data_IF_963721739425
#
_entry.id   IF_963721739425
#
_cell.length_a   1.000
_cell.length_b   1.000
_cell.length_c   1.000
_cell.angle_alpha   90.00
_cell.angle_beta   90.00
_cell.angle_gamma   90.00
#
_symmetry.space_group_name_H-M   'P 1'
#
loop_
_entity.id
_entity.type
_entity.pdbx_description
1 polymer ?
#
# COMPACT_ATOMS: atom_id res chain seq x y z
N UNK A 1 -0.92 -4.69 91.80
CA UNK A 1 -2.28 -5.43 92.13
C UNK A 1 -3.60 -4.57 91.77
N UNK A 2 -4.37 -5.50 91.11
CA UNK A 2 -3.95 -6.60 90.38
C UNK A 2 -5.11 -6.39 89.52
N UNK A 3 -5.58 -7.22 88.13
CA UNK A 3 -5.48 -8.85 88.48
C UNK A 3 -5.90 -9.09 86.68
N UNK A 4 -5.43 -10.24 86.12
CA UNK A 4 -6.08 -10.95 84.93
C UNK A 4 -7.09 -11.21 84.96
N UNK A 5 -7.62 -11.37 83.85
CA UNK A 5 -7.79 -12.80 83.65
C UNK A 5 -8.15 -12.16 81.88
N UNK A 6 -7.66 -13.58 81.01
CA UNK A 6 -7.73 -13.95 79.67
C UNK A 6 -9.01 -14.48 79.05
N UNK A 7 -9.61 -14.23 78.25
CA UNK A 7 -10.21 -15.28 77.46
C UNK A 7 -9.90 -15.75 75.73
N UNK A 8 -9.18 -16.59 75.27
CA UNK A 8 -8.92 -17.21 73.94
C UNK A 8 -10.58 -17.17 73.04
N UNK A 9 -10.23 -16.47 71.83
CA UNK A 9 -10.67 -17.80 70.91
C UNK A 9 -10.29 -17.58 69.55
N UNK A 10 -9.81 -18.54 69.45
CA UNK A 10 -9.41 -19.20 67.91
C UNK A 10 -10.36 -18.98 66.19
N UNK A 11 -10.55 -18.54 65.79
CA UNK A 11 -11.16 -18.61 64.10
C UNK A 11 -9.81 -18.49 63.06
N UNK A 12 -10.03 -19.72 62.61
CA UNK A 12 -9.39 -20.23 61.41
C UNK A 12 -9.88 -19.41 59.90
N UNK A 13 -9.22 -18.62 59.58
CA UNK A 13 -9.25 -17.93 58.62
C UNK A 13 -8.38 -18.77 56.95
N UNK A 14 -9.38 -19.40 56.43
CA UNK A 14 -8.33 -19.69 54.90
C UNK A 14 -7.60 -19.00 54.42
N UNK A 15 -7.12 -19.32 53.83
CA UNK A 15 -5.47 -18.66 52.91
C UNK A 15 -5.98 -18.83 51.72
N UNK A 16 -6.78 -17.78 51.08
CA UNK A 16 -6.95 -17.66 49.76
C UNK A 16 -6.38 -17.62 48.84
N UNK A 17 -5.57 -18.49 47.94
CA UNK A 17 -4.43 -18.20 46.90
C UNK A 17 -4.90 -16.92 45.87
N UNK A 18 -4.14 -16.35 45.45
CA UNK A 18 -4.65 -15.17 44.13
C UNK A 18 -4.66 -16.01 43.15
N UNK A 19 -6.04 -15.66 42.59
CA UNK A 19 -5.96 -16.44 41.76
C UNK A 19 -5.22 -15.49 40.17
N UNK A 20 -4.79 -16.72 39.22
CA UNK A 20 -4.11 -16.61 38.08
C UNK A 20 -4.96 -15.66 37.14
N UNK A 21 -4.71 -14.15 37.45
CA UNK A 21 -5.10 -13.45 36.48
C UNK A 21 -4.77 -13.83 34.91
N UNK A 22 -5.95 -14.23 34.05
CA UNK A 22 -5.19 -15.07 32.63
C UNK A 22 -4.64 -13.58 31.81
N UNK A 23 -3.57 -14.20 31.56
CA UNK A 23 -2.75 -12.77 30.45
C UNK A 23 -3.95 -12.98 29.52
N UNK A 24 -4.53 -12.23 29.33
CA UNK A 24 -4.83 -11.41 28.26
C UNK A 24 -4.08 -11.56 27.12
N UNK A 25 -4.43 -12.52 26.06
CA UNK A 25 -3.84 -12.93 24.89
C UNK A 25 -3.25 -11.29 24.02
N UNK A 26 -2.34 -11.27 23.89
CA UNK A 26 -1.78 -9.98 22.74
C UNK A 26 -2.84 -10.10 21.67
N UNK A 27 -3.32 -8.66 21.19
CA UNK A 27 -4.66 -9.13 20.16
C UNK A 27 -3.94 -9.45 18.93
N UNK A 28 -4.72 -11.10 18.50
CA UNK A 28 -3.86 -11.51 17.07
C UNK A 28 -3.92 -10.38 16.48
N UNK A 29 -2.95 -10.51 14.83
CA UNK A 29 -3.09 -9.57 13.96
C UNK A 29 -4.18 -10.66 13.47
N UNK A 30 -4.84 -9.46 12.53
CA UNK A 30 -5.57 -9.69 11.47
C UNK A 30 -4.73 -10.08 10.32
N UNK A 31 -5.56 -10.41 9.66
CA UNK A 31 -4.83 -10.22 8.01
C UNK A 31 -3.85 -9.57 7.43
N UNK A 32 -5.24 -8.00 7.44
CA UNK A 32 -4.79 -6.67 6.83
C UNK A 32 -3.09 -6.51 7.20
N UNK A 33 -3.30 -6.17 8.73
CA UNK A 33 -2.54 -5.82 9.58
C UNK A 33 -1.36 -6.48 9.26
N UNK A 34 -1.23 -8.09 9.51
CA UNK A 34 0.01 -8.44 9.01
C UNK A 34 0.49 -8.47 7.76
N UNK A 35 -0.70 -8.37 6.93
CA UNK A 35 0.14 -8.27 5.45
C UNK A 35 1.13 -6.88 4.95
N UNK A 36 0.32 -5.72 5.68
CA UNK A 36 0.50 -3.95 6.15
C UNK A 36 2.10 -4.63 6.55
N UNK A 37 2.33 -4.81 7.82
CA UNK A 37 3.80 -5.00 8.39
C UNK A 37 4.76 -5.97 7.56
N UNK A 38 4.16 -7.09 6.54
CA UNK A 38 5.07 -7.90 5.58
C UNK A 38 5.55 -6.83 5.05
N UNK A 39 4.50 -6.02 3.99
CA UNK A 39 5.46 -5.34 3.18
C UNK A 39 5.99 -4.03 3.25
N UNK A 40 5.82 -3.55 4.73
CA UNK A 40 6.72 -2.84 5.48
C UNK A 40 8.27 -3.27 5.29
N UNK A 41 8.24 -4.62 5.75
CA UNK A 41 9.84 -5.41 6.02
C UNK A 41 10.38 -5.66 4.38
N UNK A 42 9.04 -6.00 3.22
CA UNK A 42 9.46 -5.91 1.90
C UNK A 42 10.24 -4.72 1.42
N UNK A 43 9.85 -3.77 1.78
CA UNK A 43 10.03 -2.56 1.65
C UNK A 43 11.69 -2.24 1.84
N UNK A 44 11.62 -2.54 3.24
CA UNK A 44 13.14 -2.33 3.84
C UNK A 44 14.36 -2.86 3.73
N UNK A 45 13.73 -4.72 3.50
CA UNK A 45 14.76 -5.38 3.57
C UNK A 45 15.04 -5.99 1.95
N UNK A 46 14.08 -5.83 1.05
CA UNK A 46 13.68 -6.36 -0.18
C UNK A 46 13.10 -7.74 -0.41
N UNK A 47 12.29 -7.84 -1.14
CA UNK A 47 11.50 -9.71 -0.93
C UNK A 47 12.19 -10.18 -1.10
N UNK A 48 13.28 -10.31 -1.98
CA UNK A 48 13.99 -12.06 -1.89
C UNK A 48 14.70 -12.10 -1.14
N UNK A 49 15.39 -10.96 0.12
CA UNK A 49 16.36 -11.29 1.14
C UNK A 49 15.27 -11.34 2.55
N UNK A 50 14.05 -11.40 2.41
CA UNK A 50 13.31 -11.17 3.34
C UNK A 50 12.89 -12.74 3.72
N UNK A 51 13.13 -13.51 4.65
CA UNK A 51 12.81 -14.80 5.10
C UNK A 51 11.46 -14.63 6.24
N UNK A 52 10.62 -15.93 6.35
CA UNK A 52 9.47 -15.83 7.34
C UNK A 52 9.74 -15.67 8.73
N UNK A 53 10.85 -15.73 8.88
CA UNK A 53 11.67 -16.06 10.31
C UNK A 53 11.87 -14.48 10.56
N UNK A 54 12.37 -13.09 9.71
CA UNK A 54 12.53 -12.29 9.48
C UNK A 54 11.53 -11.59 9.76
N UNK A 55 9.97 -12.00 9.27
CA UNK A 55 9.04 -11.47 9.37
C UNK A 55 8.25 -11.79 10.64
N UNK A 56 8.30 -13.24 10.80
CA UNK A 56 8.50 -13.56 12.35
C UNK A 56 8.55 -12.77 13.42
N UNK A 57 9.78 -12.53 13.71
CA UNK A 57 10.40 -11.67 14.39
C UNK A 57 10.15 -10.18 14.16
N UNK A 58 9.89 -9.55 13.11
CA UNK A 58 9.18 -7.72 13.36
C UNK A 58 7.69 -8.01 13.76
N UNK A 59 7.19 -9.06 13.15
CA UNK A 59 5.60 -9.00 14.19
C UNK A 59 5.15 -9.84 15.64
N UNK A 60 6.36 -10.30 15.84
CA UNK A 60 6.89 -10.51 16.85
C UNK A 60 5.91 -11.89 17.36
N UNK A 61 5.50 -12.59 16.25
CA UNK A 61 4.78 -13.86 16.39
C UNK A 61 5.51 -15.25 15.88
N UNK A 62 4.86 -16.59 16.46
CA UNK A 62 5.52 -17.70 16.25
C UNK A 62 5.16 -17.72 14.51
N UNK A 63 6.41 -18.09 13.92
CA UNK A 63 6.45 -18.45 11.76
C UNK A 63 4.89 -19.53 12.62
N UNK A 64 4.11 -20.13 13.08
CA UNK A 64 2.96 -20.90 12.92
C UNK A 64 2.09 -20.64 13.15
N UNK A 65 1.78 -19.14 13.44
CA UNK A 65 1.13 -17.78 14.15
C UNK A 65 0.74 -16.86 12.36
N UNK A 66 2.07 -16.50 11.78
CA UNK A 66 1.71 -16.19 10.47
C UNK A 66 1.00 -17.04 9.45
N UNK A 67 1.34 -18.33 9.30
CA UNK A 67 0.88 -19.78 8.46
C UNK A 67 -0.46 -20.06 8.96
N UNK A 68 -1.12 -19.54 10.23
CA UNK A 68 -2.43 -19.41 9.87
C UNK A 68 -3.63 -18.42 9.09
N UNK A 69 -2.37 -17.38 8.86
CA UNK A 69 -3.03 -16.13 7.59
C UNK A 69 -3.09 -16.40 6.35
N UNK A 70 -1.52 -16.95 6.60
CA UNK A 70 -0.77 -17.38 4.77
C UNK A 70 -0.15 -18.40 4.50
N UNK A 71 -0.44 -18.74 3.01
CA UNK A 71 0.57 -20.09 3.04
C UNK A 71 2.02 -20.17 2.66
N UNK A 72 2.23 -18.38 2.22
CA UNK A 72 3.51 -18.51 1.39
C UNK A 72 4.11 -17.16 1.85
N UNK A 73 5.18 -16.20 1.40
CA UNK A 73 5.81 -15.45 1.36
C UNK A 73 4.89 -14.79 0.04
N UNK A 74 5.21 -15.83 -0.69
CA UNK A 74 4.53 -15.62 -1.70
C UNK A 74 3.22 -14.86 -2.03
N UNK A 75 2.35 -15.67 -1.35
CA UNK A 75 1.11 -15.26 -1.31
C UNK A 75 0.71 -13.65 -0.92
N UNK A 76 1.61 -13.33 0.26
CA UNK A 76 1.66 -12.03 1.04
C UNK A 76 1.99 -11.29 -0.25
N UNK A 77 2.98 -11.53 -1.27
CA UNK A 77 3.72 -10.45 -2.05
C UNK A 77 1.70 -10.83 -3.24
N UNK A 78 1.88 -11.21 -3.41
CA UNK A 78 0.92 -11.48 -4.38
C UNK A 78 -0.54 -11.06 -3.82
N UNK A 79 -0.93 -10.99 -2.60
CA UNK A 79 -2.09 -9.58 -2.48
C UNK A 79 -1.83 -8.82 -2.06
N UNK A 80 -0.56 -8.34 -1.87
CA UNK A 80 0.35 -6.56 -1.60
C UNK A 80 -0.11 -6.13 -3.04
N UNK A 81 0.72 -7.14 -4.24
CA UNK A 81 0.42 -6.56 -5.57
C UNK A 81 -0.57 -6.21 -6.31
N UNK A 82 -2.24 -6.70 -5.75
CA UNK A 82 -3.30 -6.61 -6.17
C UNK A 82 -3.65 -6.04 -5.71
N UNK A 83 -3.50 -5.70 -4.25
CA UNK A 83 -4.31 -4.16 -3.40
C UNK A 83 -3.56 -2.79 -4.46
N UNK A 84 -2.29 -3.22 -4.68
CA UNK A 84 -1.94 -1.62 -5.65
C UNK A 84 -2.23 -1.76 -7.07
N UNK A 85 -2.49 -3.13 -7.60
CA UNK A 85 -2.96 -2.73 -9.13
C UNK A 85 -4.73 -2.77 -9.29
N UNK A 86 -5.35 -3.28 -8.45
CA UNK A 86 -6.62 -3.12 -8.53
C UNK A 86 -7.22 -1.89 -8.12
N UNK A 87 -6.70 -1.17 -7.04
CA UNK A 87 -6.76 -0.21 -7.17
C UNK A 87 -6.56 1.20 -8.10
N UNK A 88 -5.45 1.11 -8.77
CA UNK A 88 -5.03 1.72 -9.86
C UNK A 88 -5.91 1.72 -11.67
N UNK A 89 -5.87 0.04 -11.52
CA UNK A 89 -7.05 -0.01 -13.03
C UNK A 89 -8.26 0.50 -12.14
N UNK A 90 -8.81 0.17 -10.85
CA UNK A 90 -10.29 1.30 -10.59
C UNK A 90 -9.81 2.57 -10.86
N UNK A 91 -9.33 3.27 -10.41
CA UNK A 91 -9.10 4.96 -10.31
C UNK A 91 -9.18 5.03 -11.82
N UNK A 92 -8.62 4.02 -13.07
CA UNK A 92 -8.58 4.70 -14.68
C UNK A 92 -9.78 4.49 -15.06
N UNK A 93 -10.82 3.28 -14.83
CA UNK A 93 -11.96 2.73 -14.88
C UNK A 93 -12.87 3.88 -14.38
N UNK A 94 -12.88 4.30 -13.10
CA UNK A 94 -13.84 5.58 -12.94
C UNK A 94 -14.03 6.87 -13.87
N UNK A 95 -12.84 6.90 -14.65
CA UNK A 95 -12.45 8.20 -15.20
C UNK A 95 -12.69 7.96 -16.87
N UNK A 96 -13.00 6.88 -17.51
CA UNK A 96 -13.38 6.30 -18.65
C UNK A 96 -14.96 6.63 -18.98
N UNK A 97 -14.90 7.44 -19.50
CA UNK A 97 -16.44 7.42 -19.98
C UNK A 97 -16.64 7.75 -21.11
N UNK A 98 -17.46 7.29 -22.38
CA UNK A 98 -17.31 7.67 -23.92
C UNK A 98 -17.71 8.64 -24.02
N UNK A 99 -18.00 9.50 -23.13
CA UNK A 99 -18.58 10.80 -23.86
C UNK A 99 -17.29 12.12 -23.68
N UNK A 100 -16.74 11.62 -22.72
CA UNK A 100 -15.89 12.13 -22.41
C UNK A 100 -14.04 12.62 -23.02
N UNK A 101 -13.57 13.90 -23.55
CA UNK A 101 -12.52 13.96 -24.07
C UNK A 101 -11.19 13.15 -23.52
N UNK A 102 -10.31 12.77 -24.54
CA UNK A 102 -8.91 12.20 -24.01
C UNK A 102 -8.24 13.07 -22.99
N UNK A 103 -8.27 13.94 -23.09
CA UNK A 103 -7.34 15.11 -22.17
C UNK A 103 -7.97 15.09 -20.64
N UNK A 104 -9.30 15.19 -20.29
CA UNK A 104 -10.01 15.28 -18.91
C UNK A 104 -10.04 13.33 -18.86
N UNK A 105 -10.03 12.91 -19.39
CA UNK A 105 -9.68 11.34 -18.88
C UNK A 105 -8.20 10.88 -19.03
N UNK A 106 -7.57 11.90 -19.26
CA UNK A 106 -6.01 11.81 -19.00
C UNK A 106 -5.55 12.74 -17.49
N UNK A 107 -6.44 13.71 -17.57
CA UNK A 107 -6.33 14.30 -15.94
C UNK A 107 -6.94 13.50 -15.24
N UNK A 108 -8.08 13.13 -15.44
CA UNK A 108 -8.59 12.26 -14.33
C UNK A 108 -7.57 10.97 -13.95
N UNK A 109 -6.75 9.97 -15.08
CA UNK A 109 -5.88 9.40 -14.31
C UNK A 109 -4.36 9.84 -13.84
N UNK A 110 -3.96 10.99 -14.30
CA UNK A 110 -3.04 11.71 -13.37
C UNK A 110 -3.50 12.13 -12.04
N UNK A 111 -4.66 12.89 -11.95
CA UNK A 111 -5.31 12.60 -10.70
C UNK A 111 -5.39 11.64 -9.32
N UNK A 112 -5.85 10.22 -10.27
CA UNK A 112 -6.29 8.93 -9.84
C UNK A 112 -5.12 8.35 -8.90
N UNK A 113 -4.49 8.27 -10.00
CA UNK A 113 -2.71 7.40 -9.97
C UNK A 113 -2.14 7.77 -8.71
N UNK A 114 -1.83 9.86 -8.73
CA UNK A 114 -1.41 10.39 -7.49
C UNK A 114 -2.03 10.23 -5.98
N UNK A 115 -3.39 9.96 -6.14
CA UNK A 115 -4.37 9.84 -4.58
C UNK A 115 -4.27 8.08 -4.49
N UNK A 116 -4.19 7.04 -5.35
CA UNK A 116 -3.69 5.81 -4.99
C UNK A 116 -2.60 5.95 -4.72
N UNK A 117 -1.45 6.27 -5.30
CA UNK A 117 0.03 6.08 -4.96
C UNK A 117 0.12 6.71 -3.31
N UNK A 118 -0.50 7.64 -3.30
CA UNK A 118 -0.63 8.13 -2.01
C UNK A 118 -1.04 7.58 -0.66
N UNK A 119 -2.51 6.82 -0.81
CA UNK A 119 -3.29 6.47 -0.06
C UNK A 119 -2.22 4.86 0.14
N UNK A 120 -1.99 4.42 -1.01
CA UNK A 120 -1.27 3.03 -0.76
C UNK A 120 0.18 2.91 -0.74
N UNK A 121 1.29 4.17 -0.79
CA UNK A 121 2.29 4.49 -0.91
C UNK A 121 3.29 2.94 -0.58
N UNK A 122 3.14 1.68 0.56
CA UNK A 122 3.83 0.55 0.90
C UNK A 122 3.62 -0.17 -0.51
N UNK A 123 2.70 -0.50 -0.89
CA UNK A 123 2.17 -1.55 -1.73
C UNK A 123 2.48 -0.83 -2.76
N UNK A 124 2.27 0.23 -3.37
CA UNK A 124 2.96 0.87 -4.63
C UNK A 124 4.47 1.00 -4.91
N UNK A 125 4.77 0.98 -3.97
CA UNK A 125 6.58 1.38 -3.65
C UNK A 125 7.09 -0.11 -4.18
N UNK A 126 6.40 -1.41 -3.22
CA UNK A 126 6.47 -2.64 -3.88
C UNK A 126 6.76 -2.95 -5.33
N UNK A 127 5.61 -2.25 -5.58
CA UNK A 127 5.25 -3.31 -6.93
C UNK A 127 6.16 -2.13 -7.78
N UNK A 128 6.61 -1.05 -7.32
CA UNK A 128 7.64 -0.36 -8.16
C UNK A 128 8.63 -0.74 -8.46
N UNK A 129 9.17 -1.85 -7.34
CA UNK A 129 10.49 -2.56 -7.21
C UNK A 129 10.83 -3.79 -7.48
N UNK A 130 9.63 -4.44 -8.22
CA UNK A 130 9.65 -5.75 -8.81
C UNK A 130 10.75 -5.87 -10.40
N UNK A 131 11.50 -6.66 -9.92
CA UNK A 131 12.11 -7.19 -11.20
C UNK A 131 12.22 -8.40 -12.13
N UNK A 132 10.61 -9.17 -11.61
CA UNK A 132 9.73 -10.03 -12.39
C UNK A 132 11.04 -11.29 -12.38
N UNK A 133 11.64 -12.02 -10.83
CA UNK A 133 12.11 -13.02 -10.65
C UNK A 133 11.13 -14.08 -10.48
N UNK A 134 9.51 -13.89 -10.34
CA UNK A 134 8.79 -14.87 -10.25
C UNK A 134 7.38 -14.56 -10.90
N UNK A 135 6.91 -16.04 -11.27
CA UNK A 135 5.59 -15.87 -11.78
C UNK A 135 4.38 -14.64 -11.40
N UNK A 136 4.42 -14.80 -10.10
CA UNK A 136 3.85 -13.29 -9.47
C UNK A 136 4.03 -11.91 -9.78
N UNK A 137 5.46 -11.89 -9.89
CA UNK A 137 5.94 -10.51 -10.21
C UNK A 137 5.66 -10.36 -11.64
N UNK A 138 5.94 -11.33 -12.71
CA UNK A 138 5.75 -11.43 -13.99
C UNK A 138 4.70 -11.03 -14.35
N UNK A 139 3.45 -11.11 -14.01
CA UNK A 139 2.02 -11.47 -13.80
C UNK A 139 1.81 -9.81 -13.36
N UNK A 140 2.58 -9.18 -12.44
CA UNK A 140 2.01 -7.79 -11.94
C UNK A 140 2.62 -7.18 -12.52
N UNK A 141 3.74 -7.20 -13.21
CA UNK A 141 4.68 -6.18 -14.41
C UNK A 141 3.75 -6.37 -15.78
N UNK A 142 3.24 -7.31 -16.19
CA UNK A 142 2.21 -7.44 -17.30
C UNK A 142 1.05 -6.52 -17.28
N UNK A 143 0.13 -6.89 -15.89
CA UNK A 143 -0.79 -5.90 -15.68
C UNK A 143 -0.23 -3.97 -15.43
N UNK A 144 0.87 -3.79 -15.59
CA UNK A 144 1.46 -2.32 -14.85
C UNK A 144 1.92 -1.78 -16.35
N UNK A 145 2.14 -3.21 -17.43
CA UNK A 145 2.13 -2.51 -19.04
C UNK A 145 0.92 -2.41 -19.62
N UNK A 146 -0.28 -2.93 -18.80
CA UNK A 146 -1.69 -3.08 -19.39
C UNK A 146 -2.13 -0.98 -19.20
N UNK A 147 -1.46 -1.00 -18.11
CA UNK A 147 -1.58 0.62 -17.82
C UNK A 147 -0.93 1.38 -18.15
N UNK A 148 0.13 1.53 -18.54
CA UNK A 148 0.49 1.85 -19.35
C UNK A 148 0.65 2.48 -20.89
N UNK A 149 -0.23 1.18 -21.38
CA UNK A 149 -0.89 1.27 -23.09
C UNK A 149 -2.11 2.02 -22.79
N UNK A 150 -3.24 2.01 -21.17
CA UNK A 150 -4.15 2.88 -21.64
C UNK A 150 -3.67 4.11 -21.22
N UNK A 151 -2.73 4.72 -20.47
CA UNK A 151 -2.47 6.03 -20.67
C UNK A 151 -1.94 6.39 -21.95
N UNK A 152 -1.19 5.33 -23.01
CA UNK A 152 -1.13 6.05 -24.37
C UNK A 152 -2.33 5.71 -25.40
N UNK A 153 -3.52 5.20 -24.95
CA UNK A 153 -4.43 5.35 -25.83
C UNK A 153 -4.69 6.78 -25.71
N UNK A 154 -4.85 7.48 -24.08
CA UNK A 154 -5.66 8.57 -23.93
C UNK A 154 -4.84 9.79 -24.22
N UNK A 155 -3.60 9.91 -24.35
CA UNK A 155 -2.42 10.61 -24.95
C UNK A 155 -2.89 10.49 -26.33
N UNK A 156 -2.97 9.78 -27.05
CA UNK A 156 -2.93 9.46 -28.42
C UNK A 156 -4.60 10.10 -29.09
N UNK A 157 -5.73 10.03 -28.13
CA UNK A 157 -7.24 10.69 -28.59
C UNK A 157 -6.92 11.73 -28.10
N UNK A 158 -6.23 12.15 -27.47
CA UNK A 158 -6.06 13.89 -26.88
C UNK A 158 -5.47 14.52 -27.82
N UNK A 159 -4.46 13.86 -29.04
CA UNK A 159 -3.77 14.74 -29.92
C UNK A 159 -4.92 14.47 -30.89
N UNK A 160 -5.69 13.33 -31.49
CA UNK A 160 -6.53 13.31 -32.38
C UNK A 160 -7.40 14.27 -32.21
N UNK A 161 -7.74 14.64 -30.98
CA UNK A 161 -8.98 15.58 -30.72
C UNK A 161 -8.18 17.26 -30.57
N UNK A 162 -7.25 17.08 -30.85
CA UNK A 162 -5.82 18.53 -30.94
C UNK A 162 -6.27 19.27 -29.54
N UNK A 163 -6.17 18.63 -28.25
CA UNK A 163 -6.00 18.88 -27.19
C UNK A 163 -4.36 19.18 -26.93
N UNK A 164 -3.53 18.04 -27.30
CA UNK A 164 -2.12 17.89 -27.01
C UNK A 164 -1.87 18.18 -28.22
N UNK A 165 -0.83 18.65 -28.34
CA UNK A 165 0.64 18.96 -30.00
C UNK A 165 0.77 17.36 -29.80
N UNK A 166 1.21 17.49 -31.26
CA UNK A 166 1.22 16.24 -31.79
C UNK A 166 2.97 16.20 -32.34
N UNK A 167 3.31 17.05 -31.84
CA UNK A 167 5.34 16.70 -32.11
C UNK A 167 5.91 15.97 -30.77
N UNK A 168 5.37 16.12 -29.66
CA UNK A 168 5.76 15.10 -29.06
C UNK A 168 5.08 13.59 -29.44
N UNK A 169 6.28 12.36 -28.83
CA UNK A 169 6.21 10.97 -28.80
C UNK A 169 4.61 10.77 -28.18
N UNK A 170 3.79 10.08 -28.68
CA UNK A 170 2.70 9.12 -28.27
C UNK A 170 3.40 7.87 -26.96
N UNK A 171 4.40 7.17 -27.73
CA UNK A 171 4.88 6.54 -26.86
C UNK A 171 5.66 6.59 -25.54
N UNK A 172 6.81 8.05 -25.82
CA UNK A 172 7.77 8.43 -24.36
C UNK A 172 6.71 9.30 -23.34
N UNK A 173 5.80 9.98 -23.88
CA UNK A 173 4.91 10.43 -22.87
C UNK A 173 4.13 9.98 -21.70
N UNK A 174 3.57 8.66 -22.07
CA UNK A 174 2.82 8.06 -21.05
C UNK A 174 3.95 7.42 -20.19
N UNK A 175 4.96 7.57 -20.61
CA UNK A 175 5.82 6.68 -19.70
C UNK A 175 7.11 8.01 -19.25
N UNK A 176 7.10 8.92 -19.55
CA UNK A 176 7.18 10.35 -18.83
C UNK A 176 5.96 10.48 -17.57
N UNK A 177 5.03 10.67 -18.10
CA UNK A 177 4.00 11.64 -16.81
C UNK A 177 3.91 10.11 -15.84
N UNK A 178 4.12 8.91 -16.09
CA UNK A 178 4.09 7.92 -15.03
C UNK A 178 5.24 7.81 -14.31
N UNK A 179 6.23 8.22 -14.93
CA UNK A 179 7.69 8.02 -14.19
C UNK A 179 7.80 9.41 -13.26
N UNK A 180 6.96 10.41 -13.76
CA UNK A 180 7.19 11.53 -12.97
C UNK A 180 6.13 10.87 -11.53
N UNK A 181 4.81 10.40 -11.84
CA UNK A 181 4.30 10.17 -10.42
C UNK A 181 4.62 8.65 -9.13
N UNK A 182 5.82 8.50 -10.24
CA UNK A 182 6.05 7.25 -9.94
C UNK A 182 7.27 7.50 -8.78
N UNK A 183 7.78 8.75 -9.36
CA UNK A 183 9.19 9.31 -8.42
C UNK A 183 8.37 9.97 -6.96
N UNK A 184 7.07 10.13 -6.95
CA UNK A 184 6.72 10.41 -5.54
C UNK A 184 6.80 9.85 -4.54
N UNK A 185 7.29 8.36 -4.19
CA UNK A 185 7.40 7.22 -3.46
C UNK A 185 8.60 7.72 -3.29
N UNK A 186 9.58 8.41 -3.37
CA UNK A 186 10.98 8.58 -3.26
C UNK A 186 11.28 9.41 -2.27
N UNK A 187 10.21 10.81 -2.68
CA UNK A 187 10.13 12.10 -1.85
C UNK A 187 9.08 12.56 -0.33
N UNK A 188 7.90 12.37 -1.28
CA UNK A 188 6.63 12.40 -0.43
C UNK A 188 6.63 11.92 1.04
N UNK A 189 6.06 12.56 1.62
CA UNK A 189 6.05 12.04 3.20
C UNK A 189 4.37 12.76 3.69
N UNK A 190 3.80 11.70 4.14
CA UNK A 190 2.40 12.14 4.34
C UNK A 190 2.26 12.86 5.57
N UNK A 191 1.61 13.94 5.58
CA UNK A 191 1.56 14.64 6.88
C UNK A 191 2.60 16.20 6.70
N UNK A 192 3.26 16.18 5.69
CA UNK A 192 3.83 16.93 5.33
C UNK A 192 3.75 18.49 4.53
N UNK A 193 4.26 19.44 3.95
CA UNK A 193 3.34 20.56 3.55
C UNK A 193 2.60 20.18 2.21
N UNK A 194 1.14 20.30 2.17
CA UNK A 194 0.54 20.70 1.05
C UNK A 194 -0.15 18.95 1.31
N UNK A 195 -1.63 19.19 0.59
CA UNK A 195 -2.63 18.11 0.76
C UNK A 195 -2.12 16.83 -1.09
N UNK A 196 -2.17 15.94 -0.99
CA UNK A 196 -2.71 14.73 -1.86
C UNK A 196 -3.09 15.51 -2.95
N UNK A 197 -4.49 16.53 -2.69
CA UNK A 197 -5.07 17.27 -3.67
C UNK A 197 -4.20 17.84 -4.71
N UNK A 198 -3.48 19.07 -3.63
CA UNK A 198 -2.56 20.05 -4.35
C UNK A 198 -1.22 19.71 -5.06
N UNK A 199 -0.72 18.06 -4.68
CA UNK A 199 0.36 17.11 -5.33
C UNK A 199 -0.50 17.07 -6.57
N UNK A 200 -1.21 17.07 -6.48
CA UNK A 200 -2.11 16.35 -8.07
C UNK A 200 -2.27 17.01 -9.17
N UNK A 201 -2.54 18.67 -8.42
CA UNK A 201 -3.02 19.71 -8.81
C UNK A 201 -2.00 20.07 -9.53
N UNK A 202 -0.99 20.04 -9.03
CA UNK A 202 0.47 20.63 -9.93
C UNK A 202 1.06 19.82 -11.01
N UNK A 203 0.93 18.63 -10.21
CA UNK A 203 1.40 17.54 -11.11
C UNK A 203 0.52 17.60 -12.41
N UNK A 204 -0.72 17.66 -12.79
CA UNK A 204 -1.62 17.91 -13.72
C UNK A 204 -1.00 19.42 -14.42
N UNK A 205 -1.42 20.67 -13.86
CA UNK A 205 -0.25 21.18 -14.25
C UNK A 205 0.90 21.69 -15.12
N UNK A 206 1.53 20.91 -14.22
CA UNK A 206 2.78 20.81 -15.27
C UNK A 206 3.36 20.12 -16.40
N UNK A 207 2.41 18.71 -16.09
CA UNK A 207 1.79 17.77 -17.47
C UNK A 207 1.49 18.13 -18.66
N UNK A 208 -0.21 18.38 -18.02
CA UNK A 208 -1.06 19.06 -19.33
C UNK A 208 -0.38 20.65 -19.68
N UNK A 209 -0.34 21.47 -19.23
CA UNK A 209 0.32 23.51 -19.17
C UNK A 209 1.73 22.63 -20.54
N UNK A 210 2.18 21.87 -20.22
CA UNK A 210 3.54 21.32 -21.16
C UNK A 210 3.27 21.02 -22.25
N UNK A 211 2.32 19.94 -22.26
CA UNK A 211 1.96 19.15 -23.72
C UNK A 211 0.86 19.99 -24.52
N UNK A 212 -0.18 20.75 -23.88
CA UNK A 212 -1.26 21.48 -24.91
C UNK A 212 -0.70 21.95 -26.25
N UNK A 213 -1.43 22.25 -26.95
CA UNK A 213 -1.61 22.75 -28.08
C UNK A 213 -1.11 24.27 -28.61
#
# INVERSE_FOLDING_TARGET
>A
MPTVPATQDQETGTSAAPSNGARRGRPGYDREKLISVCVQVFNEYGYDTTSMGMLSNHLGISKSAIYHHVNSKEEILEEALLRALDSLEKAMDEVRTPDSRGIDQLEGVIRGSIRVLVDQMPYVTLLLRLRGNSPVEIAALERRRRITRTVEELVRQAQDEGDLREDISGKSTPRLILGMINSIVDWYQPGGSGTTDQLADTAVKMVLEGLRA
#
